data_IF_396839579528
#
_entry.id   IF_396839579528
#
_cell.length_a   1.000
_cell.length_b   1.000
_cell.length_c   1.000
_cell.angle_alpha   90.00
_cell.angle_beta   90.00
_cell.angle_gamma   90.00
#
_symmetry.space_group_name_H-M   'P 1'
#
loop_
_entity.id
_entity.type
_entity.pdbx_description
1 polymer ?
#
# COMPACT_ATOMS: atom_id res chain seq x y z
N UNK A 1 26.07 5.16 -7.95
CA UNK A 1 25.43 6.69 -7.67
C UNK A 1 24.95 6.85 -9.02
N UNK A 2 25.24 6.89 -10.28
CA UNK A 2 24.67 7.11 -11.63
C UNK A 2 23.67 6.66 -11.98
N UNK A 3 23.48 5.32 -11.55
CA UNK A 3 22.17 4.45 -11.89
C UNK A 3 20.90 4.60 -10.63
N UNK A 4 21.12 5.03 -9.44
CA UNK A 4 20.16 5.40 -8.63
C UNK A 4 19.60 7.07 -9.07
N UNK A 5 20.26 7.68 -9.46
CA UNK A 5 20.24 9.02 -10.04
C UNK A 5 19.21 8.91 -11.22
N UNK A 6 19.43 8.06 -11.55
CA UNK A 6 18.75 7.70 -13.54
C UNK A 6 17.58 7.11 -13.35
N UNK A 7 17.19 5.93 -12.49
CA UNK A 7 16.06 5.53 -11.87
C UNK A 7 14.64 6.86 -11.38
N UNK A 8 15.54 7.53 -10.94
CA UNK A 8 14.62 8.82 -10.12
C UNK A 8 14.56 9.82 -11.18
N UNK A 9 15.43 9.85 -12.07
CA UNK A 9 15.19 11.06 -13.12
C UNK A 9 13.86 10.86 -13.93
N UNK A 10 14.13 9.56 -14.46
CA UNK A 10 13.85 9.08 -15.08
C UNK A 10 11.95 8.85 -15.11
N UNK A 11 11.80 8.50 -14.20
CA UNK A 11 10.54 8.14 -13.28
C UNK A 11 10.39 6.99 -13.19
N UNK A 12 11.41 6.02 -13.83
CA UNK A 12 11.42 4.70 -13.73
C UNK A 12 12.11 3.82 -13.14
N UNK A 13 11.87 2.45 -12.45
CA UNK A 13 12.71 1.77 -11.61
C UNK A 13 12.98 0.93 -11.83
N UNK A 14 12.94 0.11 -13.12
CA UNK A 14 13.49 -1.33 -13.69
C UNK A 14 13.25 -0.94 -15.33
N UNK A 15 14.61 -2.48 -15.08
CA UNK A 15 14.66 -2.97 -16.92
C UNK A 15 13.57 -3.44 -17.21
N UNK A 16 12.30 -4.15 -16.15
CA UNK A 16 11.30 -4.57 -16.73
C UNK A 16 10.12 -4.16 -16.90
N UNK A 17 10.12 -2.60 -17.37
CA UNK A 17 9.11 -1.46 -17.92
C UNK A 17 9.09 -0.59 -17.37
N UNK A 18 9.10 0.47 -17.87
CA UNK A 18 8.51 1.83 -17.38
C UNK A 18 7.22 1.78 -16.62
N UNK A 19 7.45 1.92 -15.05
CA UNK A 19 6.78 2.19 -14.14
C UNK A 19 6.22 3.54 -14.29
N UNK A 20 6.23 4.33 -15.38
CA UNK A 20 5.77 5.43 -15.07
C UNK A 20 5.38 6.24 -14.45
N UNK A 21 6.62 6.94 -13.67
CA UNK A 21 6.59 7.62 -12.31
C UNK A 21 5.94 7.18 -11.02
N UNK A 22 6.06 6.02 -10.50
CA UNK A 22 5.71 5.47 -9.45
C UNK A 22 7.01 4.40 -8.32
N UNK A 23 6.99 4.93 -7.53
CA UNK A 23 8.11 3.86 -6.86
C UNK A 23 7.18 1.87 -6.98
N UNK A 24 8.25 1.18 -7.30
CA UNK A 24 8.15 0.23 -6.89
C UNK A 24 6.83 -0.73 -5.95
N UNK A 25 5.56 -1.21 -5.97
CA UNK A 25 5.15 -1.67 -5.10
C UNK A 25 4.90 -3.35 -5.32
N UNK A 26 5.23 -3.74 -4.48
CA UNK A 26 5.12 -5.00 -4.38
C UNK A 26 5.17 -6.03 -3.68
N UNK A 27 4.30 -7.31 -3.60
CA UNK A 27 3.29 -8.42 -2.53
C UNK A 27 2.31 -7.45 -1.65
N UNK A 28 2.60 -7.06 -0.90
CA UNK A 28 1.90 -6.01 0.13
C UNK A 28 1.38 -5.04 -0.06
N UNK A 29 2.47 -4.15 -0.03
CA UNK A 29 2.60 -2.64 0.16
C UNK A 29 3.03 -1.89 -0.57
N UNK A 30 3.73 -0.67 -0.05
CA UNK A 30 4.35 -0.01 -0.84
C UNK A 30 5.77 0.74 0.18
N UNK A 31 6.25 -0.40 0.45
CA UNK A 31 7.59 -0.44 1.50
C UNK A 31 8.55 0.73 0.52
N UNK A 32 8.58 1.25 -0.39
CA UNK A 32 9.64 1.95 -0.43
C UNK A 32 8.96 3.62 0.20
N UNK A 33 7.58 3.75 0.44
CA UNK A 33 7.17 4.86 1.58
C UNK A 33 8.10 5.02 2.66
N UNK A 34 8.26 3.85 3.33
CA UNK A 34 8.95 3.47 4.37
C UNK A 34 10.35 3.67 4.95
N UNK A 35 11.26 3.03 3.53
CA UNK A 35 12.41 2.93 3.55
C UNK A 35 13.02 4.25 3.15
N UNK A 36 12.51 5.25 1.91
CA UNK A 36 12.89 6.69 2.08
C UNK A 36 12.74 7.46 3.22
N UNK A 37 11.41 7.33 3.84
CA UNK A 37 11.11 8.35 4.54
C UNK A 37 11.82 8.50 5.93
N UNK A 38 12.45 6.59 6.20
CA UNK A 38 13.01 6.22 7.42
C UNK A 38 14.46 6.56 7.25
N UNK A 39 14.99 6.45 5.58
CA UNK A 39 16.64 6.97 5.40
C UNK A 39 16.26 8.38 5.76
N UNK A 40 15.60 9.11 5.29
CA UNK A 40 15.58 10.59 5.01
C UNK A 40 15.47 11.10 6.58
N UNK A 41 14.28 10.45 7.60
CA UNK A 41 14.45 10.76 9.14
C UNK A 41 15.88 10.56 9.74
N UNK A 42 16.57 9.63 9.25
CA UNK A 42 18.39 8.86 9.89
C UNK A 42 19.18 9.92 9.44
N UNK A 43 18.68 11.05 8.60
CA UNK A 43 19.80 12.28 7.77
C UNK A 43 20.35 11.63 7.02
N UNK A 44 20.34 10.61 6.55
CA UNK A 44 20.83 9.77 5.09
C UNK A 44 20.07 10.93 4.03
N UNK A 45 20.77 12.03 3.31
CA UNK A 45 20.12 12.98 2.42
C UNK A 45 20.76 13.15 1.41
N UNK A 46 21.92 12.31 1.05
CA UNK A 46 22.87 12.07 -0.09
C UNK A 46 22.06 12.12 -1.61
N UNK A 47 20.79 11.89 -1.68
CA UNK A 47 19.49 11.94 -3.36
C UNK A 47 18.77 12.75 -3.16
N UNK A 48 17.87 12.63 -4.07
CA UNK A 48 17.12 13.34 -5.09
C UNK A 48 15.71 13.43 -3.99
N UNK A 49 15.57 13.95 -3.28
CA UNK A 49 14.82 13.83 -1.99
C UNK A 49 13.21 14.38 -2.73
N UNK A 50 13.25 15.17 -3.62
CA UNK A 50 12.35 16.02 -3.90
C UNK A 50 11.49 14.82 -5.16
N UNK A 51 12.16 14.50 -5.90
CA UNK A 51 11.89 13.61 -7.03
C UNK A 51 11.35 12.22 -6.40
N UNK A 52 11.77 11.79 -5.01
CA UNK A 52 11.62 10.21 -4.01
C UNK A 52 10.30 11.15 -3.68
N UNK A 53 10.29 11.76 -3.16
CA UNK A 53 8.39 12.62 -2.70
C UNK A 53 7.32 12.49 -3.61
N UNK A 54 7.85 12.93 -4.84
CA UNK A 54 7.05 12.73 -6.11
C UNK A 54 6.29 11.51 -6.06
N UNK A 55 7.23 10.42 -5.78
CA UNK A 55 7.01 9.20 -6.78
C UNK A 55 6.12 8.46 -5.58
N UNK A 56 6.59 8.98 -4.21
CA UNK A 56 5.59 8.47 -2.85
C UNK A 56 4.17 8.77 -2.99
N UNK A 57 4.20 10.53 -3.73
CA UNK A 57 2.81 10.91 -4.17
C UNK A 57 1.73 10.04 -5.04
N UNK A 58 2.62 10.20 -5.91
CA UNK A 58 2.17 9.29 -7.18
C UNK A 58 1.38 7.59 -6.68
N UNK A 59 2.30 7.44 -6.01
CA UNK A 59 1.66 6.30 -5.01
C UNK A 59 0.50 6.08 -4.36
N UNK A 60 0.85 7.11 -3.58
CA UNK A 60 -0.51 7.45 -2.42
C UNK A 60 -1.43 8.15 -2.89
N UNK A 61 -1.96 8.64 -4.40
CA UNK A 61 -3.36 8.89 -4.71
C UNK A 61 -3.34 9.36 -6.43
N UNK A 62 -2.29 8.16 -7.11
CA UNK A 62 -2.10 7.71 -8.37
C UNK A 62 -2.77 6.58 -8.88
N UNK A 63 -3.84 6.21 -9.60
CA UNK A 63 -3.86 4.79 -9.82
C UNK A 63 -2.76 4.40 -10.78
N UNK A 64 -2.31 3.43 -10.49
CA UNK A 64 -1.27 2.75 -11.27
C UNK A 64 -1.72 2.02 -12.90
N UNK A 65 -0.73 2.50 -13.84
CA UNK A 65 -0.77 2.01 -15.14
C UNK A 65 -1.57 0.80 -15.12
N UNK A 66 -1.63 -0.25 -14.11
CA UNK A 66 -2.41 -1.68 -14.43
C UNK A 66 -1.46 -2.42 -15.46
N UNK A 67 -0.78 -1.99 -15.77
CA UNK A 67 0.30 -3.00 -16.99
C UNK A 67 1.50 -3.14 -15.90
N UNK A 68 0.85 -4.33 -15.52
CA UNK A 68 2.56 -5.13 -14.62
C UNK A 68 2.26 -4.91 -12.92
N UNK A 69 2.96 -5.70 -11.92
CA UNK A 69 2.41 -6.01 -10.82
C UNK A 69 3.24 -5.00 -9.71
N UNK A 70 3.87 -3.76 -10.38
CA UNK A 70 5.09 -2.92 -9.95
C UNK A 70 4.79 -1.67 -10.01
N UNK A 71 3.96 -1.46 -10.67
CA UNK A 71 3.27 -0.11 -11.01
C UNK A 71 2.41 1.16 -10.03
N UNK A 72 2.78 1.77 -8.98
CA UNK A 72 1.82 2.11 -7.82
C UNK A 72 0.80 1.11 -7.34
N UNK A 73 0.23 1.41 -6.20
CA UNK A 73 -0.38 0.81 -5.20
C UNK A 73 -1.65 0.13 -5.92
N UNK A 74 -1.88 -1.08 -5.84
CA UNK A 74 -2.96 -1.52 -6.49
C UNK A 74 -4.02 -1.45 -5.72
N UNK A 75 -5.56 -1.12 -6.01
CA UNK A 75 -6.94 -0.79 -5.81
C UNK A 75 -6.80 0.56 -4.60
N UNK A 76 -5.97 1.60 -5.46
CA UNK A 76 -5.41 2.68 -4.47
C UNK A 76 -6.79 3.81 -4.68
N UNK A 77 -7.38 3.74 -5.91
CA UNK A 77 -8.99 4.41 -5.97
C UNK A 77 -9.82 3.85 -5.13
N UNK A 78 -10.02 2.86 -4.87
CA UNK A 78 -10.75 2.08 -3.92
C UNK A 78 -10.58 2.49 -2.41
N UNK A 79 -9.32 2.26 -2.23
CA UNK A 79 -8.96 2.61 -0.95
C UNK A 79 -9.22 3.87 -0.59
N UNK A 80 -8.85 4.74 -1.62
CA UNK A 80 -8.98 6.38 -1.26
C UNK A 80 -10.95 6.59 -0.91
N UNK A 81 -11.58 5.57 -1.42
CA UNK A 81 -13.23 6.20 -1.99
C UNK A 81 -13.38 5.97 -0.64
N UNK A 82 -13.07 4.49 -0.15
CA UNK A 82 -14.10 3.70 0.84
C UNK A 82 -13.52 3.53 2.52
N UNK A 83 -12.17 3.59 2.37
CA UNK A 83 -11.32 3.48 3.35
C UNK A 83 -10.65 2.29 3.57
N UNK A 84 -11.18 1.11 2.92
CA UNK A 84 -10.78 -0.12 2.56
C UNK A 84 -10.73 -0.82 0.91
N UNK A 85 -9.98 -2.10 1.08
CA UNK A 85 -9.86 -2.31 0.06
C UNK A 85 -10.78 -3.72 0.00
N UNK A 86 -11.64 -4.02 -0.88
CA UNK A 86 -13.21 -5.11 -1.01
C UNK A 86 -12.41 -6.31 -1.03
N UNK A 87 -13.21 -7.16 -0.59
CA UNK A 87 -12.97 -8.61 -1.13
C UNK A 87 -13.58 -8.94 -2.44
N UNK A 88 -14.19 -8.24 -2.64
CA UNK A 88 -15.34 -8.49 -3.74
C UNK A 88 -14.49 -8.78 -5.19
N UNK A 89 -14.92 -9.76 -6.25
CA UNK A 89 -13.99 -9.62 -7.48
C UNK A 89 -12.88 -10.90 -7.58
N UNK A 90 -12.66 -11.44 -6.11
CA UNK A 90 -11.83 -12.37 -5.95
C UNK A 90 -12.30 -13.75 -7.04
N UNK A 91 -12.05 -13.64 -8.38
CA UNK A 91 -12.67 -15.18 -8.42
C UNK A 91 -12.09 -16.28 -9.08
N UNK A 92 -10.83 -15.84 -8.89
CA UNK A 92 -9.56 -17.59 -8.84
C UNK A 92 -8.69 -17.05 -7.96
N UNK A 93 -8.32 -17.34 -6.78
CA UNK A 93 -7.53 -17.00 -5.49
C UNK A 93 -6.27 -17.91 -6.20
N UNK A 94 -6.35 -18.95 -6.39
CA UNK A 94 -5.22 -19.93 -6.82
C UNK A 94 -4.42 -19.28 -8.10
N UNK A 95 -5.10 -18.79 -9.39
CA UNK A 95 -4.40 -18.24 -10.24
C UNK A 95 -3.28 -16.51 -10.40
N UNK A 96 -4.11 -16.07 -9.34
CA UNK A 96 -3.95 -15.34 -9.03
C UNK A 96 -2.83 -14.98 -7.87
N UNK A 97 -1.60 -14.82 -8.04
CA UNK A 97 -0.32 -14.64 -7.24
C UNK A 97 -0.03 -13.21 -7.25
N UNK A 98 -1.74 -12.35 -7.21
CA UNK A 98 -1.86 -11.06 -6.73
C UNK A 98 -2.94 -11.23 -6.48
N UNK A 99 -3.40 -12.37 -5.26
CA UNK A 99 -4.80 -12.12 -4.97
C UNK A 99 -5.12 -10.97 -4.32
N UNK A 100 -6.01 -10.59 -4.68
CA UNK A 100 -6.45 -9.15 -3.88
C UNK A 100 -5.88 -9.27 -2.44
N UNK A 101 -5.83 -9.93 -1.27
CA UNK A 101 -5.05 -9.79 -0.16
C UNK A 101 -5.42 -8.48 0.62
N UNK A 102 -6.62 -8.13 0.70
CA UNK A 102 -7.30 -6.64 0.80
C UNK A 102 -6.76 -6.41 2.31
N UNK A 103 -6.89 -7.38 3.43
CA UNK A 103 -6.77 -6.85 4.50
C UNK A 103 -5.44 -6.68 5.02
N UNK A 104 -4.70 -7.22 4.32
CA UNK A 104 -3.08 -7.19 4.30
C UNK A 104 -2.79 -5.40 3.61
N UNK A 105 -2.93 -5.27 2.67
CA UNK A 105 -2.91 -3.72 1.40
C UNK A 105 -3.63 -2.89 2.37
N UNK A 106 -4.78 -3.36 3.30
CA UNK A 106 -5.40 -2.26 3.56
C UNK A 106 -4.78 -1.70 4.80
N UNK A 107 -3.94 -2.08 5.65
CA UNK A 107 -3.03 -2.41 6.37
C UNK A 107 -1.80 -1.65 6.55
N UNK A 108 -1.08 -2.09 4.81
CA UNK A 108 0.13 -1.58 4.68
C UNK A 108 0.02 -0.23 4.08
N UNK A 109 -1.21 -0.01 3.26
CA UNK A 109 -0.94 1.17 2.53
C UNK A 109 -1.45 2.22 3.80
N UNK A 110 -2.25 1.73 4.65
CA UNK A 110 -2.63 2.83 6.32
C UNK A 110 -1.28 3.33 6.74
N UNK A 111 0.31 2.05 6.71
CA UNK A 111 1.36 2.34 7.48
C UNK A 111 2.32 3.57 6.27
N UNK A 112 1.76 2.97 5.17
CA UNK A 112 2.73 3.62 3.90
C UNK A 112 2.31 5.07 4.09
N UNK A 113 1.13 5.25 4.14
CA UNK A 113 0.55 6.39 4.02
C UNK A 113 1.03 7.31 5.34
N UNK A 114 1.12 6.83 6.88
CA UNK A 114 1.72 7.15 7.67
C UNK A 114 3.20 7.55 7.18
N UNK A 115 4.42 6.89 6.69
CA UNK A 115 5.29 7.31 6.69
C UNK A 115 5.33 8.32 5.46
N UNK A 116 4.59 8.29 4.49
CA UNK A 116 4.49 9.63 3.51
C UNK A 116 4.00 10.97 4.19
N UNK A 117 3.16 10.88 5.15
CA UNK A 117 2.53 12.06 6.12
C UNK A 117 4.45 12.45 6.72
N UNK A 118 4.83 11.44 7.38
CA UNK A 118 6.30 12.12 8.04
C UNK A 118 6.50 12.75 7.35
N UNK A 119 7.42 11.65 6.26
CA UNK A 119 8.04 12.86 4.96
C UNK A 119 7.19 14.23 4.53
N UNK A 120 6.17 14.12 4.53
CA UNK A 120 5.65 15.26 4.29
C UNK A 120 5.24 16.25 4.82
N UNK A 121 5.17 16.27 6.50
CA UNK A 121 5.81 17.39 7.59
C UNK A 121 7.53 17.73 7.32
N UNK A 122 7.95 16.93 7.33
CA UNK A 122 9.64 17.28 6.89
C UNK A 122 10.35 18.30 5.91
N UNK A 123 9.38 18.18 4.96
CA UNK A 123 9.11 18.80 3.63
C UNK A 123 8.12 19.84 3.62
N UNK A 124 7.67 20.21 4.63
CA UNK A 124 6.73 21.74 5.24
C UNK A 124 5.11 21.76 4.12
N UNK A 125 5.01 20.44 3.05
CA UNK A 125 3.75 20.03 2.87
C UNK A 125 2.41 19.62 3.77
N UNK A 126 1.94 20.59 4.20
CA UNK A 126 1.17 20.35 5.04
C UNK A 126 -0.19 19.84 4.71
N UNK A 127 -0.68 19.88 3.60
CA UNK A 127 -2.10 19.61 2.37
C UNK A 127 -1.65 17.95 2.39
N UNK A 128 -0.67 17.58 1.96
CA UNK A 128 -0.63 15.97 2.02
C UNK A 128 -0.24 15.60 3.26
N UNK A 129 0.09 16.27 4.28
CA UNK A 129 0.35 15.72 5.28
C UNK A 129 -0.97 15.35 5.73
N UNK A 130 -1.59 15.97 5.77
CA UNK A 130 -3.43 16.19 6.56
C UNK A 130 -4.21 15.06 5.63
N UNK A 131 -4.04 14.69 4.34
CA UNK A 131 -4.89 14.07 3.52
C UNK A 131 -3.87 12.26 3.89
N UNK A 132 -3.24 12.31 4.27
CA UNK A 132 -2.29 10.98 4.42
C UNK A 132 -3.02 10.84 5.65
N UNK A 133 -2.46 11.57 6.67
CA UNK A 133 -2.56 11.14 8.22
C UNK A 133 -4.63 10.76 8.40
N UNK A 134 -4.83 11.03 7.45
CA UNK A 134 -6.77 10.74 7.63
C UNK A 134 -6.63 9.31 7.31
N UNK A 135 -6.13 8.86 6.34
CA UNK A 135 -5.70 7.31 5.96
C UNK A 135 -5.25 6.40 6.74
N UNK A 136 -4.50 7.04 7.64
CA UNK A 136 -3.55 6.05 8.97
C UNK A 136 -4.59 5.43 9.25
N UNK A 137 -5.68 5.92 9.61
CA UNK A 137 -6.81 5.11 10.64
C UNK A 137 -7.33 4.01 9.65
N UNK A 138 -7.23 3.89 8.42
CA UNK A 138 -8.05 2.70 7.48
C UNK A 138 -7.84 1.23 7.91
N UNK A 139 -6.65 1.17 8.35
CA UNK A 139 -7.08 -0.53 9.16
C UNK A 139 -8.12 -0.75 10.03
N UNK A 140 -8.49 0.25 10.96
CA UNK A 140 -9.86 0.34 11.49
C UNK A 140 -11.08 -0.46 10.98
N UNK A 141 -11.25 -0.01 9.69
CA UNK A 141 -12.56 -0.67 9.05
C UNK A 141 -12.43 -2.08 8.85
N UNK A 142 -10.99 -2.58 8.95
CA UNK A 142 -11.26 -4.28 8.73
C UNK A 142 -11.17 -4.68 10.19
N UNK A 143 -10.90 -4.41 11.14
CA UNK A 143 -11.06 -4.40 12.94
C UNK A 143 -13.08 -5.24 13.08
N UNK A 144 -13.18 -6.73 13.18
CA UNK A 144 -14.00 -7.16 13.47
C UNK A 144 -14.28 -7.54 14.62
N UNK A 145 -14.92 -6.77 15.34
CA UNK A 145 -15.31 -6.89 17.02
C UNK A 145 -15.99 -8.08 17.60
N UNK A 146 -17.04 -8.85 16.57
CA UNK A 146 -17.55 -9.77 17.03
C UNK A 146 -16.55 -11.11 17.06
N UNK A 147 -15.27 -11.04 16.16
CA UNK A 147 -14.21 -12.14 16.29
C UNK A 147 -13.30 -11.48 16.69
N UNK A 148 -12.91 -10.40 16.96
CA UNK A 148 -11.72 -9.72 17.79
C UNK A 148 -10.34 -9.72 16.50
N UNK A 149 -10.59 -10.07 15.35
CA UNK A 149 -9.89 -10.13 14.14
C UNK A 149 -9.71 -9.17 12.96
N UNK A 150 -8.59 -8.56 12.25
CA UNK A 150 -9.00 -8.34 10.90
C UNK A 150 -9.23 -9.08 10.47
N UNK A 151 -10.59 -8.83 9.67
CA UNK A 151 -11.40 -9.70 8.46
C UNK A 151 -11.41 -8.58 7.59
N UNK A 152 -11.62 -9.37 6.29
CA UNK A 152 -12.40 -8.67 4.81
C UNK A 152 -13.30 -8.17 5.02
N UNK A 153 -13.26 -6.91 3.98
CA UNK A 153 -15.18 -6.72 3.99
C UNK A 153 -15.33 -6.91 2.47
N UNK A 154 -16.56 -6.95 2.21
CA UNK A 154 -17.28 -6.41 1.14
C UNK A 154 -17.54 -5.16 0.48
N UNK A 155 -17.64 -4.74 -0.59
CA UNK A 155 -18.06 -3.45 -1.31
C UNK A 155 -19.09 -2.85 -0.30
N UNK A 156 -19.98 -3.70 -0.08
CA UNK A 156 -21.09 -2.79 0.53
C UNK A 156 -21.03 -2.69 1.78
N UNK A 157 -19.60 -3.22 2.29
CA UNK A 157 -19.52 -2.71 3.48
C UNK A 157 -19.42 -4.34 5.58
N UNK A 158 -20.24 -5.37 4.31
CA UNK A 158 -20.50 -6.70 5.10
C UNK A 158 -19.34 -7.27 4.70
N UNK A 159 -19.13 -8.05 6.12
CA UNK A 159 -18.11 -8.85 6.36
C UNK A 159 -18.19 -10.11 5.91
N UNK A 160 -16.87 -10.71 5.28
CA UNK A 160 -16.79 -12.00 4.36
C UNK A 160 -17.07 -13.68 5.40
N UNK A 161 -18.38 -14.02 4.85
CA UNK A 161 -18.68 -15.03 5.04
C UNK A 161 -18.32 -16.73 4.49
N UNK A 162 -17.62 -17.83 4.88
CA UNK A 162 -17.31 -18.08 6.22
C UNK A 162 -15.94 -17.36 6.56
N UNK A 163 -16.11 -17.19 7.80
CA UNK A 163 -14.46 -16.29 8.08
C UNK A 163 -13.56 -17.54 9.61
N UNK A 164 -12.17 -17.66 8.98
CA UNK A 164 -11.44 -18.78 9.83
C UNK A 164 -10.20 -18.47 9.86
N UNK A 165 -9.65 -17.63 10.96
CA UNK A 165 -8.79 -17.10 11.44
C UNK A 165 -7.34 -18.13 11.04
N UNK A 166 -7.12 -19.31 11.42
CA UNK A 166 -6.29 -19.68 10.54
C UNK A 166 -5.83 -20.31 9.32
N UNK A 167 -6.99 -19.61 8.54
CA UNK A 167 -6.73 -20.31 7.24
C UNK A 167 -5.44 -19.98 6.77
N UNK A 168 -4.92 -20.49 5.78
CA UNK A 168 -3.11 -20.01 5.33
C UNK A 168 -3.80 -18.88 4.12
N UNK A 169 -2.53 -18.54 3.99
CA UNK A 169 -2.27 -17.58 2.99
C UNK A 169 -2.26 -17.87 1.64
N UNK A 170 -1.98 -16.87 0.42
CA UNK A 170 -2.22 -17.00 -0.99
C UNK A 170 -4.06 -17.46 -1.07
N UNK A 171 -4.35 -18.07 -0.35
CA UNK A 171 -5.89 -18.09 -0.91
C UNK A 171 -7.13 -17.18 -0.46
N UNK A 172 -6.61 -16.05 0.61
CA UNK A 172 -7.27 -15.91 1.09
C UNK A 172 -7.49 -13.72 1.29
N UNK A 173 -8.13 -13.46 1.91
CA UNK A 173 -7.59 -12.00 2.46
C UNK A 173 -6.53 -11.51 3.02
N UNK A 174 -5.54 -12.70 3.64
CA UNK A 174 -4.52 -12.21 3.97
C UNK A 174 -3.40 -12.62 2.86
N UNK A 175 -2.11 -11.85 2.74
CA UNK A 175 -1.03 -12.31 1.93
C UNK A 175 0.47 -12.71 2.96
N UNK A 176 0.71 -13.98 3.08
CA UNK A 176 1.64 -14.67 3.51
C UNK A 176 1.54 -14.77 4.70
N UNK A 177 0.30 -14.82 5.40
CA UNK A 177 -0.63 -14.70 6.70
C UNK A 177 -1.82 -15.14 6.85
N UNK A 178 -2.34 -15.06 8.23
CA UNK A 178 -3.59 -15.30 8.15
C UNK A 178 -3.88 -14.32 9.12
N UNK A 179 -5.48 -14.53 10.09
CA UNK A 179 -6.15 -13.69 10.71
C UNK A 179 -5.17 -13.41 12.17
N UNK A 180 -4.39 -14.90 12.52
CA UNK A 180 -3.77 -14.35 13.87
C UNK A 180 -2.75 -13.83 13.45
N UNK A 181 -2.03 -13.55 12.65
CA UNK A 181 -0.89 -12.95 12.18
C UNK A 181 -1.33 -11.40 12.09
N UNK A 182 -2.25 -11.25 11.24
CA UNK A 182 -2.43 -10.15 10.71
C UNK A 182 -3.14 -9.03 11.56
N UNK A 183 -3.62 -9.58 13.42
CA UNK A 183 -4.01 -9.11 14.17
C UNK A 183 -3.69 -8.72 15.03
N UNK A 184 -3.59 -7.36 15.67
CA UNK A 184 -2.84 -7.06 16.90
C UNK A 184 -3.52 -6.32 18.05
#
# INVERSE_FOLDING_TARGET
RRQRQMCIRDRSITDRGKIGGFMPTFFHGDHASTFVTGSYLRGIRDFDVQAAYELLLNNAFVEGSGKGPMGGRRFIKEYMEQGWISEDDITNPKLETVAKAAVTKTQEYAYDDYATALLAKELGDSENYEKLMKRTDSYKHLFDPSTQFMRGRLKDGTWITPFDPKRPFYEYMYREANGWQSTF
#
